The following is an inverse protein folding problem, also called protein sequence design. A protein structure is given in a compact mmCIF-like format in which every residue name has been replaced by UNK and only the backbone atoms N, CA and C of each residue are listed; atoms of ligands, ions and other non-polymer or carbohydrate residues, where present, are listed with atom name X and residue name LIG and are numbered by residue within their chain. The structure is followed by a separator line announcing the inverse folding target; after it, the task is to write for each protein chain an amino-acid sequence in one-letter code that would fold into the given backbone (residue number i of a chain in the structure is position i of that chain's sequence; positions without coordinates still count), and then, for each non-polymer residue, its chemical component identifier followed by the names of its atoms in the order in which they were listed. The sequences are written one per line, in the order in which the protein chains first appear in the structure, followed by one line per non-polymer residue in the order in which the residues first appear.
data_IF_186089544920
#
_entry.id   IF_186089544920
#
_cell.length_a   1.000
_cell.length_b   1.000
_cell.length_c   1.000
_cell.angle_alpha   90.00
_cell.angle_beta   90.00
_cell.angle_gamma   90.00
#
_symmetry.space_group_name_H-M   'P 1'
#
loop_
_entity.id
_entity.type
_entity.pdbx_description
1 polymer ?
#
# COMPACT_ATOMS: atom_id res chain seq x y z
N UNK A 1 10.94 17.77 15.02
CA UNK A 1 11.87 16.49 15.27
C UNK A 1 12.25 15.58 13.91
N UNK A 2 13.21 15.50 12.85
CA UNK A 2 13.26 14.47 12.28
C UNK A 2 14.04 13.37 12.92
N UNK A 3 12.91 12.66 13.38
CA UNK A 3 13.41 11.18 13.59
C UNK A 3 14.33 10.84 12.73
N UNK A 4 16.03 10.44 13.44
CA UNK A 4 17.25 9.70 12.78
C UNK A 4 17.24 8.06 13.18
N UNK A 5 17.58 7.52 12.43
CA UNK A 5 17.83 6.05 13.62
C UNK A 5 16.61 4.78 13.04
N UNK A 6 15.72 5.00 12.71
CA UNK A 6 15.35 4.32 12.61
C UNK A 6 15.07 3.28 12.06
N UNK A 7 15.87 2.70 11.24
CA UNK A 7 16.33 1.00 11.06
C UNK A 7 17.83 0.46 11.51
N UNK A 8 17.74 -0.96 11.24
CA UNK A 8 18.62 -1.46 11.55
C UNK A 8 19.76 -1.13 10.13
N UNK A 9 21.13 -1.17 10.49
CA UNK A 9 22.12 -1.11 9.47
C UNK A 9 22.45 -2.30 9.21
N UNK A 10 22.88 -3.70 8.09
CA UNK A 10 23.71 -4.36 7.77
C UNK A 10 24.54 -3.90 6.40
N UNK A 11 25.86 -4.53 6.96
CA UNK A 11 27.07 -4.64 5.88
C UNK A 11 27.75 -5.64 5.28
N UNK A 12 27.69 -5.80 4.31
CA UNK A 12 27.93 -7.11 3.27
C UNK A 12 29.31 -7.00 3.20
N UNK A 13 30.50 -7.36 3.69
CA UNK A 13 31.89 -7.31 3.63
C UNK A 13 32.49 -7.56 2.08
N UNK A 14 33.41 -6.64 1.63
CA UNK A 14 33.92 -6.94 0.16
C UNK A 14 34.74 -8.31 0.04
N UNK A 15 34.47 -8.64 -0.93
CA UNK A 15 34.50 -10.49 -0.95
C UNK A 15 33.86 -11.20 -0.28
N UNK A 16 33.36 -11.36 0.51
CA UNK A 16 32.19 -12.34 1.03
C UNK A 16 31.19 -12.58 0.71
N UNK A 17 30.80 -12.01 -0.47
CA UNK A 17 29.49 -11.98 -1.46
C UNK A 17 30.00 -12.26 -2.90
N UNK A 18 29.07 -13.66 -3.46
CA UNK A 18 29.10 -13.00 -5.08
C UNK A 18 27.96 -12.32 -5.20
N UNK A 19 27.99 -11.80 -6.65
CA UNK A 19 27.18 -11.08 -7.38
C UNK A 19 26.30 -12.23 -8.13
N UNK A 20 24.64 -12.07 -8.28
CA UNK A 20 24.31 -12.98 -8.90
C UNK A 20 24.07 -12.19 -10.44
N UNK A 21 24.88 -13.11 -11.11
CA UNK A 21 24.46 -12.93 -12.84
C UNK A 21 23.31 -12.28 -13.36
N UNK A 22 22.78 -11.42 -14.10
CA UNK A 22 21.61 -11.09 -14.39
C UNK A 22 20.66 -12.31 -15.08
N UNK A 23 21.18 -13.08 -15.81
CA UNK A 23 20.39 -14.48 -16.43
C UNK A 23 19.83 -15.35 -15.34
N UNK A 24 20.18 -15.09 -14.35
CA UNK A 24 20.07 -16.36 -13.14
C UNK A 24 19.75 -15.15 -11.98
N UNK A 25 19.30 -14.08 -12.07
CA UNK A 25 18.86 -13.47 -11.05
C UNK A 25 16.97 -13.87 -10.67
N UNK A 26 16.21 -13.96 -9.54
CA UNK A 26 15.42 -14.43 -9.26
C UNK A 26 14.63 -13.43 -8.75
N UNK A 27 14.74 -12.22 -8.42
CA UNK A 27 14.80 -11.23 -7.57
C UNK A 27 14.30 -9.74 -9.08
N UNK A 28 13.51 -8.53 -8.72
CA UNK A 28 13.55 -7.09 -9.95
C UNK A 28 14.40 -6.30 -9.11
N UNK A 29 15.24 -6.88 -8.41
CA UNK A 29 16.13 -5.73 -7.99
C UNK A 29 17.36 -5.59 -7.91
N UNK A 30 17.99 -4.14 -7.91
CA UNK A 30 18.66 -3.79 -8.80
C UNK A 30 20.00 -4.59 -8.26
N UNK A 31 20.28 -5.11 -7.67
CA UNK A 31 21.28 -5.97 -6.92
C UNK A 31 20.50 -7.06 -6.40
N UNK A 32 21.50 -8.28 -6.56
CA UNK A 32 21.08 -9.43 -5.70
C UNK A 32 22.47 -10.13 -5.72
N UNK A 33 22.77 -10.42 -4.45
CA UNK A 33 23.57 -10.93 -3.67
C UNK A 33 23.30 -12.49 -2.80
N UNK A 34 24.38 -13.35 -3.06
CA UNK A 34 24.61 -14.74 -2.18
C UNK A 34 25.76 -14.06 -1.28
N UNK A 35 24.85 -14.59 0.17
CA UNK A 35 26.34 -14.53 1.14
C UNK A 35 25.80 -15.27 2.39
N UNK A 36 27.03 -15.84 3.11
CA UNK A 36 26.72 -16.57 3.71
C UNK A 36 26.25 -15.89 5.55
N UNK A 37 25.06 -16.18 5.97
CA UNK A 37 25.03 -15.37 7.66
C UNK A 37 25.75 -15.19 7.97
N UNK A 38 26.57 -15.76 8.66
CA UNK A 38 27.90 -15.36 9.75
C UNK A 38 28.53 -14.53 9.14
N UNK A 39 29.15 -13.88 7.42
CA UNK A 39 29.55 -12.98 6.88
C UNK A 39 28.51 -11.72 6.98
N UNK A 40 27.52 -11.32 7.51
CA UNK A 40 26.60 -10.92 7.71
C UNK A 40 26.71 -9.55 8.54
N UNK A 41 27.15 -8.61 8.70
CA UNK A 41 27.96 -7.70 10.26
C UNK A 41 26.84 -6.31 9.94
N UNK A 42 26.39 -5.94 11.18
CA UNK A 42 25.85 -5.22 11.58
C UNK A 42 26.81 -4.11 11.56
N UNK A 43 26.43 -2.94 11.01
CA UNK A 43 26.84 -1.74 10.28
C UNK A 43 26.54 -0.66 11.35
N UNK A 44 27.02 0.68 11.51
CA UNK A 44 26.91 2.13 11.99
C UNK A 44 25.72 2.56 11.41
N UNK A 45 25.00 3.12 12.02
CA UNK A 45 24.09 4.13 12.00
C UNK A 45 23.97 5.10 10.68
N UNK A 46 23.63 5.17 9.51
CA UNK A 46 24.20 5.83 8.34
C UNK A 46 22.52 6.54 8.14
N UNK A 47 21.73 7.06 9.28
CA UNK A 47 20.08 7.72 9.18
C UNK A 47 19.68 6.72 8.46
N UNK A 48 18.33 7.14 7.90
CA UNK A 48 17.39 6.86 7.13
C UNK A 48 17.61 6.47 5.71
N UNK A 49 16.94 4.99 5.23
CA UNK A 49 16.84 4.99 3.97
C UNK A 49 15.94 5.62 3.33
N UNK A 50 16.06 6.12 2.23
CA UNK A 50 14.75 7.19 1.15
C UNK A 50 13.82 6.21 0.91
N UNK A 51 12.93 5.32 2.07
CA UNK A 51 12.19 4.42 1.06
C UNK A 51 10.98 5.00 0.35
N UNK A 52 10.43 4.16 -0.87
CA UNK A 52 9.49 4.62 -1.58
C UNK A 52 7.98 4.14 -1.01
N UNK A 53 7.56 5.34 -0.40
CA UNK A 53 6.41 4.84 -0.11
C UNK A 53 5.45 5.29 -1.80
N UNK A 54 4.64 4.11 -1.62
CA UNK A 54 3.24 4.46 -2.84
C UNK A 54 2.18 3.86 -2.10
N UNK A 55 1.16 5.49 -2.26
CA UNK A 55 -0.28 5.02 -2.03
C UNK A 55 -1.11 5.21 -3.33
N UNK A 56 -1.97 4.67 -3.13
CA UNK A 56 -2.72 4.20 -4.42
C UNK A 56 -4.35 4.16 -3.96
N UNK A 57 -5.28 4.24 -4.96
CA UNK A 57 -6.82 3.83 -4.43
C UNK A 57 -7.16 3.71 -6.24
N UNK A 58 -8.17 2.33 -5.59
CA UNK A 58 -8.84 2.14 -7.34
C UNK A 58 -10.61 2.90 -7.74
N UNK A 59 -10.75 3.25 -8.68
CA UNK A 59 -12.49 3.44 -8.94
C UNK A 59 -12.43 2.15 -9.62
N UNK A 60 -14.09 1.24 -9.18
CA UNK A 60 -14.55 0.66 -10.09
C UNK A 60 -16.43 0.95 -10.82
N UNK A 61 -16.30 -0.16 -11.80
CA UNK A 61 -17.99 0.50 -12.04
C UNK A 61 -18.81 -0.07 -10.81
N UNK A 62 -20.13 0.55 -10.67
CA UNK A 62 -21.18 -0.11 -9.77
C UNK A 62 -22.41 -0.34 -10.84
N UNK A 63 -23.23 -0.95 -9.47
CA UNK A 63 -24.57 -1.18 -10.36
C UNK A 63 -25.70 -0.63 -9.25
N UNK A 64 -26.83 -1.19 -9.76
CA UNK A 64 -28.00 -0.49 -8.80
C UNK A 64 -28.23 -0.60 -7.22
N UNK A 65 -27.34 -1.50 -6.84
CA UNK A 65 -27.04 -1.91 -5.40
C UNK A 65 -26.11 -1.06 -5.04
N UNK A 66 -24.96 -0.01 -5.70
CA UNK A 66 -24.22 0.46 -5.20
C UNK A 66 -22.71 0.05 -4.35
N UNK A 67 -23.00 -1.21 -5.10
CA UNK A 67 -21.53 -2.08 -4.60
C UNK A 67 -20.78 -2.65 -5.90
N UNK A 68 -19.69 -2.68 -6.02
CA UNK A 68 -18.85 -2.94 -6.90
C UNK A 68 -18.46 -4.29 -6.66
N UNK A 69 -18.60 -5.67 -7.65
CA UNK A 69 -18.34 -6.86 -7.50
C UNK A 69 -17.06 -7.23 -8.19
N UNK A 70 -16.17 -8.10 -7.49
CA UNK A 70 -14.95 -8.51 -8.94
C UNK A 70 -15.20 -9.36 -9.93
N UNK A 71 -16.42 -10.21 -10.06
CA UNK A 71 -16.60 -10.99 -10.94
C UNK A 71 -17.41 -10.06 -11.87
N UNK A 72 -17.77 -8.84 -11.85
CA UNK A 72 -19.19 -8.46 -12.70
C UNK A 72 -18.10 -6.98 -13.17
N UNK A 73 -17.87 -5.99 -12.19
CA UNK A 73 -17.42 -5.35 -12.63
C UNK A 73 -16.03 -4.35 -12.73
N UNK A 74 -15.73 -3.72 -13.83
CA UNK A 74 -14.23 -3.67 -14.16
C UNK A 74 -13.51 -2.23 -13.25
N UNK A 75 -12.33 -2.40 -13.03
CA UNK A 75 -11.55 -1.41 -12.44
C UNK A 75 -11.64 -0.23 -13.72
N UNK A 76 -11.67 0.80 -13.24
CA UNK A 76 -11.55 1.89 -14.36
C UNK A 76 -10.98 2.92 -14.17
N UNK A 77 -10.19 3.28 -12.82
CA UNK A 77 -9.23 4.21 -12.79
C UNK A 77 -8.18 3.32 -11.62
N UNK A 78 -6.79 3.49 -11.54
CA UNK A 78 -5.90 3.82 -10.66
C UNK A 78 -5.13 4.38 -10.22
N UNK A 79 -5.27 5.33 -9.44
CA UNK A 79 -4.39 6.70 -9.02
C UNK A 79 -3.17 6.14 -7.90
N UNK A 80 -1.88 6.55 -7.81
CA UNK A 80 -1.03 6.40 -7.93
C UNK A 80 -0.32 7.87 -7.31
N UNK A 81 0.51 7.63 -6.26
CA UNK A 81 1.54 8.86 -5.68
C UNK A 81 2.25 8.20 -4.55
N UNK A 82 3.44 8.82 -5.17
CA UNK A 82 5.09 8.00 -4.94
C UNK A 82 5.64 9.06 -3.77
N UNK A 83 5.91 8.98 -3.07
CA UNK A 83 7.18 10.24 -1.86
C UNK A 83 7.78 9.67 -1.58
N UNK A 84 9.47 9.57 -1.34
CA UNK A 84 9.98 9.22 -0.32
C UNK A 84 9.34 9.58 1.30
N UNK A 85 10.10 8.68 1.73
CA UNK A 85 10.01 8.87 3.24
C UNK A 85 10.96 10.04 4.01
N UNK A 86 10.16 10.80 4.96
CA UNK A 86 10.90 11.77 5.15
C UNK A 86 10.12 13.47 4.31
N UNK A 87 10.15 12.86 3.26
CA UNK A 87 9.33 14.14 2.08
C UNK A 87 7.79 14.36 2.46
N UNK A 88 7.62 15.61 2.50
CA UNK A 88 6.21 16.20 2.47
C UNK A 88 5.33 15.81 1.09
N UNK A 89 5.78 15.68 0.11
CA UNK A 89 5.20 15.62 -1.43
C UNK A 89 5.40 14.38 -2.32
N UNK A 90 4.44 14.27 -2.85
CA UNK A 90 5.28 12.83 -3.54
C UNK A 90 5.83 13.31 -4.79
N UNK A 91 6.89 12.77 -5.41
CA UNK A 91 7.59 13.07 -6.74
C UNK A 91 7.53 12.40 -7.68
N UNK A 92 6.12 11.64 -7.89
CA UNK A 92 5.58 11.00 -9.14
C UNK A 92 4.13 10.52 -8.56
N UNK A 93 3.70 11.12 -9.60
CA UNK A 93 1.65 11.54 -9.26
C UNK A 93 1.37 10.22 -10.82
N UNK A 94 0.65 9.40 -10.66
CA UNK A 94 0.02 8.90 -12.37
C UNK A 94 -1.43 8.46 -11.81
N UNK A 95 -2.20 8.23 -12.81
CA UNK A 95 -3.22 7.90 -13.16
C UNK A 95 -3.68 6.84 -14.25
N UNK A 96 -3.65 5.68 -14.22
CA UNK A 96 -4.37 4.51 -15.46
C UNK A 96 -5.37 4.79 -15.08
N UNK A 97 -6.24 5.18 -16.67
CA UNK A 97 -7.53 4.94 -16.58
C UNK A 97 -8.09 4.08 -18.07
N UNK A 98 -9.31 3.43 -17.82
CA UNK A 98 -9.60 2.69 -18.50
C UNK A 98 -10.43 4.06 -19.76
N UNK A 99 -10.19 3.88 -21.01
CA UNK A 99 -10.78 4.79 -21.80
C UNK A 99 -9.47 6.25 -21.83
N UNK A 100 -10.37 7.29 -22.36
CA UNK A 100 -9.29 8.49 -22.90
C UNK A 100 -9.32 9.13 -21.01
N UNK A 101 -8.65 9.98 -20.82
CA UNK A 101 -8.67 11.18 -19.66
C UNK A 101 -8.35 12.38 -20.19
N UNK A 102 -8.44 13.55 -20.11
CA UNK A 102 -8.10 14.88 -20.56
C UNK A 102 -7.18 14.96 -19.75
N UNK A 103 -5.98 15.54 -20.07
CA UNK A 103 -4.97 15.87 -18.78
C UNK A 103 -4.57 16.24 -17.53
N UNK A 104 -4.06 16.36 -16.87
CA UNK A 104 -4.21 16.69 -15.28
C UNK A 104 -2.76 17.58 -15.19
N UNK A 105 -2.50 18.86 -14.61
CA UNK A 105 -1.60 19.23 -14.36
C UNK A 105 -0.73 18.13 -13.16
N UNK A 106 0.67 18.02 -13.43
CA UNK A 106 1.74 17.56 -12.46
C UNK A 106 1.12 16.31 -12.68
N UNK A 107 0.56 15.37 -13.29
CA UNK A 107 0.49 13.95 -13.37
C UNK A 107 0.38 12.96 -14.57
N UNK A 108 1.26 11.95 -14.51
CA UNK A 108 1.53 11.20 -15.61
C UNK A 108 -0.23 10.57 -15.80
N UNK A 109 -0.86 10.65 -17.04
CA UNK A 109 -2.54 10.53 -17.50
C UNK A 109 -2.36 9.29 -18.48
N UNK A 110 -2.51 8.02 -18.16
CA UNK A 110 -1.91 6.77 -18.62
C UNK A 110 -3.54 6.39 -19.11
N UNK A 111 -3.74 6.20 -20.27
CA UNK A 111 -5.15 6.27 -21.04
C UNK A 111 -5.13 4.57 -21.29
N UNK A 112 -5.88 3.64 -21.15
CA UNK A 112 -5.91 2.23 -21.69
C UNK A 112 -7.46 2.06 -22.76
N UNK A 113 -6.84 1.31 -23.54
CA UNK A 113 -8.50 0.68 -24.80
C UNK A 113 -9.05 -0.23 -23.82
N UNK A 114 -8.37 -1.33 -23.17
CA UNK A 114 -8.63 -2.47 -21.79
C UNK A 114 -8.45 -2.35 -20.88
N UNK A 115 -9.35 -2.86 -19.79
CA UNK A 115 -8.96 -3.27 -18.58
C UNK A 115 -7.64 -3.97 -18.15
N UNK A 116 -7.59 -5.03 -19.08
CA UNK A 116 -6.32 -6.21 -18.77
C UNK A 116 -4.86 -4.80 -19.19
N UNK A 117 -5.16 -4.45 -20.26
CA UNK A 117 -3.68 -3.46 -20.69
C UNK A 117 -3.65 -2.39 -19.24
N UNK A 118 -4.51 -2.04 -18.95
CA UNK A 118 -4.06 -0.73 -17.72
C UNK A 118 -3.98 -1.86 -16.48
N UNK A 119 -4.43 -3.01 -15.89
CA UNK A 119 -3.65 -4.10 -15.28
C UNK A 119 -1.95 -4.29 -15.70
N UNK A 120 -2.04 -4.79 -16.48
CA UNK A 120 -0.55 -4.94 -17.15
C UNK A 120 0.47 -4.17 -16.46
N UNK A 121 -0.32 -2.90 -17.04
CA UNK A 121 0.37 -1.36 -17.77
C UNK A 121 0.69 -0.95 -15.86
N UNK A 122 -0.25 -0.87 -14.74
CA UNK A 122 -0.06 -0.58 -13.71
C UNK A 122 0.46 -1.73 -12.51
N UNK A 123 0.91 -3.16 -13.14
CA UNK A 123 1.79 -4.25 -12.44
C UNK A 123 3.26 -3.65 -13.26
N UNK A 124 3.39 -3.17 -13.80
CA UNK A 124 4.80 -3.07 -14.59
C UNK A 124 5.21 -1.61 -13.91
N UNK A 125 4.15 -0.87 -14.01
CA UNK A 125 4.59 0.19 -13.13
C UNK A 125 5.03 0.29 -11.47
N UNK A 126 4.63 -0.50 -11.02
CA UNK A 126 4.90 -1.18 -9.46
C UNK A 126 6.19 -1.61 -9.78
N UNK A 127 6.52 -2.64 -10.52
CA UNK A 127 7.94 -2.98 -11.06
C UNK A 127 9.06 -1.66 -11.43
N UNK A 128 8.97 -0.64 -12.40
CA UNK A 128 9.57 0.30 -12.42
C UNK A 128 9.83 1.10 -11.53
N UNK A 129 8.98 1.51 -10.30
CA UNK A 129 8.92 2.35 -9.10
C UNK A 129 9.76 1.65 -8.14
N UNK A 130 9.45 0.54 -8.15
CA UNK A 130 10.25 -0.14 -7.35
C UNK A 130 9.88 0.15 -5.60
N UNK A 131 8.33 0.28 -5.19
CA UNK A 131 8.16 0.55 -3.96
C UNK A 131 8.32 -0.33 -2.37
N UNK A 132 8.78 0.40 -1.56
CA UNK A 132 9.45 -0.14 -0.45
C UNK A 132 8.05 -0.66 0.74
N UNK A 133 6.93 0.51 0.53
CA UNK A 133 5.73 0.47 1.17
C UNK A 133 4.64 0.82 0.05
N UNK A 134 3.66 -0.10 -0.21
CA UNK A 134 2.29 0.25 -0.59
C UNK A 134 1.50 -0.05 0.62
N UNK A 135 0.80 1.60 0.34
CA UNK A 135 -0.06 2.07 1.29
C UNK A 135 -1.55 2.55 0.43
N UNK A 136 -2.66 2.67 1.58
CA UNK A 136 -3.59 3.53 0.65
C UNK A 136 -5.09 3.53 2.13
N UNK A 137 -6.07 3.59 1.89
CA UNK A 137 -7.10 3.61 2.64
C UNK A 137 -8.37 2.53 2.21
N UNK A 138 -8.18 1.18 3.24
CA UNK A 138 -8.65 -0.13 3.01
C UNK A 138 -8.32 -0.41 1.80
N UNK A 139 -7.14 -0.97 1.72
CA UNK A 139 -6.97 -1.23 0.20
C UNK A 139 -6.13 -2.77 0.44
N UNK A 140 -6.74 -3.83 1.62
CA UNK A 140 -6.39 -5.04 2.07
C UNK A 140 -7.75 -5.51 2.17
N UNK A 141 -8.79 -4.65 2.16
CA UNK A 141 -9.73 -5.86 1.88
C UNK A 141 -10.66 -5.04 0.46
N UNK A 142 -10.56 -3.96 0.24
CA UNK A 142 -10.93 -3.61 -1.65
C UNK A 142 -10.06 -4.05 -2.52
N UNK A 143 -9.40 -2.58 -2.41
CA UNK A 143 -8.23 -2.68 -3.46
C UNK A 143 -7.17 -3.96 -4.24
N UNK A 144 -6.46 -4.00 -3.26
CA UNK A 144 -5.68 -5.44 -3.55
C UNK A 144 -6.35 -6.64 -4.00
N UNK A 145 -7.64 -6.81 -3.24
CA UNK A 145 -8.49 -7.74 -3.11
C UNK A 145 -9.12 -8.00 -4.34
N UNK A 146 -9.56 -6.78 -5.02
CA UNK A 146 -10.54 -6.58 -5.99
C UNK A 146 -9.32 -6.62 -7.01
N UNK A 147 -8.12 -6.35 -6.92
CA UNK A 147 -7.52 -6.32 -8.32
C UNK A 147 -7.37 -7.71 -8.40
N UNK A 148 -6.51 -8.54 -7.29
CA UNK A 148 -6.22 -10.27 -7.31
C UNK A 148 -7.55 -11.02 -7.80
N UNK A 149 -8.79 -10.49 -7.49
CA UNK A 149 -10.18 -11.36 -7.97
C UNK A 149 -10.12 -11.08 -9.44
N UNK A 150 -10.14 -9.44 -9.81
CA UNK A 150 -10.49 -9.14 -10.93
C UNK A 150 -9.69 -10.13 -11.62
N UNK A 151 -8.32 -9.67 -11.92
CA UNK A 151 -7.29 -9.87 -12.42
C UNK A 151 -7.86 -11.69 -12.80
N UNK A 152 -7.74 -12.29 -12.20
CA UNK A 152 -8.22 -14.24 -12.40
C UNK A 152 -9.53 -14.04 -12.86
N UNK A 153 -10.22 -13.12 -13.27
CA UNK A 153 -12.08 -13.68 -13.82
C UNK A 153 -11.65 -12.92 -15.29
N UNK A 154 -10.51 -12.00 -15.38
CA UNK A 154 -10.02 -11.81 -16.64
C UNK A 154 -9.25 -13.06 -17.33
N UNK A 155 -8.92 -13.90 -16.37
CA UNK A 155 -7.26 -14.83 -16.93
C UNK A 155 -6.85 -14.33 -18.09
N UNK A 156 -6.61 -13.09 -18.34
CA UNK A 156 -5.20 -12.28 -18.92
C UNK A 156 -4.49 -11.72 -18.27
N UNK A 157 -3.80 -11.99 -16.83
CA UNK A 157 -3.04 -11.56 -15.88
C UNK A 157 -2.96 -12.08 -14.43
N UNK A 158 -1.51 -12.55 -14.61
CA UNK A 158 -1.11 -12.82 -12.95
C UNK A 158 -0.58 -11.60 -11.97
N UNK A 159 -1.37 -11.40 -11.08
CA UNK A 159 -1.07 -10.41 -10.26
C UNK A 159 0.56 -10.87 -9.84
N UNK A 160 2.03 -10.37 -9.96
CA UNK A 160 3.16 -10.17 -9.42
C UNK A 160 3.12 -8.69 -9.18
N UNK A 161 3.02 -8.84 -8.13
CA UNK A 161 3.00 -7.69 -7.35
C UNK A 161 4.70 -7.57 -6.60
N UNK A 162 5.35 -8.96 -5.95
CA UNK A 162 6.67 -9.11 -5.85
C UNK A 162 7.40 -8.54 -6.23
N UNK A 163 8.82 -8.30 -5.40
CA UNK A 163 10.46 -8.34 -5.65
C UNK A 163 10.87 -9.64 -6.22
N UNK A 164 10.16 -10.70 -5.91
CA UNK A 164 10.48 -11.86 -6.08
C UNK A 164 10.04 -12.33 -7.26
N UNK A 165 10.38 -12.76 -8.68
CA UNK A 165 9.89 -13.48 -9.64
C UNK A 165 8.89 -14.67 -9.83
N UNK A 166 8.04 -14.35 -10.18
CA UNK A 166 7.14 -14.98 -10.39
C UNK A 166 5.74 -15.77 -9.25
N UNK A 167 6.45 -14.71 -8.28
CA UNK A 167 5.40 -14.48 -6.83
C UNK A 167 4.61 -13.82 -7.25
N UNK A 168 3.54 -14.63 -7.14
CA UNK A 168 1.49 -13.96 -7.59
C UNK A 168 1.88 -13.75 -5.84
N UNK A 169 0.54 -12.33 -6.02
CA UNK A 169 0.02 -11.80 -5.00
C UNK A 169 -1.29 -12.64 -4.43
N UNK A 170 -1.15 -12.88 -3.23
CA UNK A 170 -2.64 -14.04 -2.76
C UNK A 170 -2.86 -12.92 -1.79
N UNK A 171 -4.38 -12.89 -1.85
CA UNK A 171 -4.89 -12.69 -0.61
C UNK A 171 -5.15 -13.67 0.59
N UNK A 172 -5.64 -13.72 1.65
CA UNK A 172 -5.85 -14.55 2.56
C UNK A 172 -7.24 -14.35 3.45
N UNK A 173 -7.84 -14.73 3.75
CA UNK A 173 -9.39 -14.21 4.52
C UNK A 173 -8.72 -15.10 5.80
N UNK A 174 -9.09 -13.78 7.18
CA UNK A 174 -8.82 -14.51 8.64
C UNK A 174 -10.12 -13.43 9.55
N UNK A 175 -10.02 -14.62 10.12
CA UNK A 175 -11.08 -14.19 11.37
C UNK A 175 -10.24 -13.74 12.78
N UNK A 176 -10.64 -12.11 12.94
CA UNK A 176 -10.38 -12.08 13.90
C UNK A 176 -11.21 -11.75 15.40
N UNK A 177 -11.19 -12.01 16.09
CA UNK A 177 -11.78 -11.92 17.45
C UNK A 177 -11.08 -11.04 18.48
N UNK A 178 -12.02 -10.04 19.17
CA UNK A 178 -12.06 -9.28 20.00
C UNK A 178 -13.22 -9.32 21.15
N UNK A 179 -12.48 -8.74 22.57
CA UNK A 179 -13.54 -8.90 23.45
C UNK A 179 -14.49 -7.73 23.37
N UNK A 180 -14.02 -6.58 22.44
CA UNK A 180 -14.68 -5.37 22.40
C UNK A 180 -15.93 -5.68 20.94
N UNK A 181 -15.22 -5.74 20.24
CA UNK A 181 -15.70 -5.66 18.87
C UNK A 181 -16.07 -6.97 17.74
N UNK A 182 -16.08 -8.31 18.78
CA UNK A 182 -16.36 -9.76 18.75
C UNK A 182 -15.54 -9.98 17.35
N UNK A 183 -15.84 -10.92 16.93
CA UNK A 183 -15.53 -11.80 15.44
C UNK A 183 -15.67 -10.79 14.19
N UNK A 184 -14.53 -10.58 13.48
CA UNK A 184 -14.66 -9.76 12.05
C UNK A 184 -13.91 -10.46 11.11
N UNK A 185 -14.14 -10.88 10.01
CA UNK A 185 -13.71 -10.91 8.89
C UNK A 185 -12.80 -9.94 8.34
N UNK A 186 -11.45 -10.51 7.99
CA UNK A 186 -10.26 -9.25 7.11
C UNK A 186 -9.78 -10.60 6.40
N UNK A 187 -9.54 -8.95 5.29
CA UNK A 187 -8.27 -10.06 4.16
C UNK A 187 -7.11 -9.57 4.20
N UNK A 188 -6.05 -10.09 4.64
CA UNK A 188 -4.50 -9.68 4.15
C UNK A 188 -3.91 -10.35 2.75
N UNK A 189 -3.34 -9.74 2.25
CA UNK A 189 -2.15 -9.73 1.15
C UNK A 189 -1.00 -9.44 1.43
N UNK A 190 -0.31 -10.38 1.12
CA UNK A 190 1.16 -10.40 0.81
C UNK A 190 1.94 -10.09 -0.28
N UNK A 191 2.95 -9.21 -0.51
CA UNK A 191 3.74 -8.76 -1.34
C UNK A 191 5.05 -8.92 -1.27
N UNK A 192 6.36 -10.40 -1.05
CA UNK A 192 7.46 -10.60 -0.86
C UNK A 192 8.07 -9.67 -1.22
N UNK A 193 9.26 -9.35 -0.50
CA UNK A 193 9.93 -8.13 -0.47
C UNK A 193 9.52 -6.24 -0.18
N UNK A 194 7.99 -6.24 -0.02
CA UNK A 194 7.28 -5.01 0.27
C UNK A 194 6.58 -5.02 1.11
N UNK A 195 6.45 -3.85 1.48
CA UNK A 195 5.50 -3.47 3.16
C UNK A 195 4.23 -3.30 2.90
N UNK A 196 3.39 -3.87 2.81
CA UNK A 196 2.11 -3.20 3.22
C UNK A 196 1.31 -2.60 3.97
N UNK A 197 0.85 -1.49 3.91
CA UNK A 197 -0.09 -0.85 5.16
C UNK A 197 -1.13 -0.14 4.87
N UNK A 198 -1.90 -0.51 5.11
CA UNK A 198 -2.95 -0.05 5.11
C UNK A 198 -3.67 0.58 6.24
N UNK A 199 -4.04 2.07 6.06
CA UNK A 199 -4.27 3.32 6.89
C UNK A 199 -5.89 2.76 7.72
N UNK A 200 -6.78 2.45 6.95
CA UNK A 200 -8.07 1.79 7.52
C UNK A 200 -7.91 0.61 8.29
N UNK A 201 -6.80 0.02 8.36
CA UNK A 201 -6.60 -1.54 9.67
C UNK A 201 -5.66 -0.44 10.89
N UNK A 202 -4.96 0.48 10.47
CA UNK A 202 -3.58 1.23 11.22
C UNK A 202 -4.24 2.30 12.44
N UNK A 203 -5.57 2.87 11.57
CA UNK A 203 -6.37 3.73 12.87
C UNK A 203 -7.15 3.09 13.92
N UNK A 204 -7.88 1.96 13.71
CA UNK A 204 -8.63 1.73 14.63
C UNK A 204 -7.39 0.63 15.79
N UNK A 205 -6.48 0.45 15.16
CA UNK A 205 -5.54 -0.27 16.07
C UNK A 205 -4.84 0.46 16.73
N UNK A 206 -4.74 1.49 16.99
CA UNK A 206 -4.04 2.48 17.03
C UNK A 206 -5.12 3.76 18.29
N UNK A 207 -6.40 3.61 18.52
CA UNK A 207 -7.53 3.92 18.73
C UNK A 207 -7.22 4.68 20.00
N UNK A 208 -6.13 4.65 20.92
CA UNK A 208 -5.92 5.49 21.89
C UNK A 208 -4.95 6.68 21.24
N UNK A 209 -4.40 6.66 20.49
CA UNK A 209 -3.82 7.73 19.68
C UNK A 209 -5.25 8.39 18.68
N UNK A 210 -5.66 7.57 17.87
CA UNK A 210 -6.74 8.18 16.88
C UNK A 210 -8.12 8.03 17.55
N UNK A 211 -8.80 8.97 18.36
CA UNK A 211 -9.62 9.11 18.53
C UNK A 211 -10.71 9.65 18.05
N UNK A 212 -11.37 8.33 17.02
CA UNK A 212 -12.02 8.86 15.94
C UNK A 212 -13.53 7.83 16.29
N UNK A 213 -14.90 8.78 16.30
CA UNK A 213 -16.00 8.14 15.60
C UNK A 213 -16.38 7.37 14.22
N UNK A 214 -16.24 7.87 13.53
CA UNK A 214 -16.64 7.13 12.58
C UNK A 214 -14.66 6.77 11.30
N UNK A 215 -14.99 5.79 10.80
CA UNK A 215 -13.63 5.85 10.20
C UNK A 215 -13.45 5.71 8.57
N UNK A 216 -14.44 6.22 7.99
CA UNK A 216 -14.39 6.75 6.47
C UNK A 216 -13.17 7.82 6.36
N UNK A 217 -13.35 7.66 4.89
CA UNK A 217 -11.93 8.19 5.00
C UNK A 217 -12.21 9.99 4.70
N UNK A 218 -13.07 10.37 4.58
CA UNK A 218 -13.93 11.65 4.67
C UNK A 218 -13.65 12.33 6.15
N UNK A 219 -14.28 11.33 7.02
CA UNK A 219 -14.15 11.81 8.35
C UNK A 219 -13.17 11.67 8.74
N UNK A 220 -12.24 10.93 8.72
CA UNK A 220 -10.71 10.69 9.14
C UNK A 220 -10.12 12.05 8.51
N UNK A 221 -10.04 11.99 7.56
CA UNK A 221 -9.31 12.89 6.44
C UNK A 221 -9.89 14.48 7.25
N UNK A 222 -10.99 15.13 7.36
CA UNK A 222 -11.52 15.78 8.47
C UNK A 222 -10.83 15.98 9.86
N UNK A 223 -11.21 15.15 10.32
CA UNK A 223 -10.65 14.85 11.40
C UNK A 223 -9.07 15.24 12.02
N UNK A 224 -8.59 14.23 11.36
CA UNK A 224 -7.04 14.40 11.67
C UNK A 224 -6.63 15.26 10.53
N UNK A 225 -6.94 16.34 9.60
CA UNK A 225 -6.20 16.92 8.99
C UNK A 225 -6.31 18.51 9.62
N UNK A 226 -7.94 18.50 9.60
CA UNK A 226 -8.34 19.61 9.83
C UNK A 226 -9.41 20.27 8.92
N UNK A 227 -9.18 21.89 8.88
CA UNK A 227 -9.94 22.34 8.06
C UNK A 227 -9.30 23.44 6.42
N UNK A 228 -8.13 22.67 6.47
CA UNK A 228 -7.13 23.08 5.68
C UNK A 228 -7.80 22.51 4.04
N UNK A 229 -7.38 23.09 2.96
CA UNK A 229 -7.86 22.59 1.44
C UNK A 229 -7.53 20.80 1.32
N UNK A 230 -6.27 20.67 1.96
CA UNK A 230 -5.88 18.95 1.65
C UNK A 230 -6.88 17.94 3.04
N UNK A 231 -8.14 18.51 3.30
CA UNK A 231 -9.41 17.73 4.23
C UNK A 231 -10.31 18.13 3.68
N UNK A 232 -10.65 18.61 2.65
CA UNK A 232 -12.03 18.95 1.95
C UNK A 232 -11.88 17.82 0.54
N UNK A 233 -12.19 16.67 1.04
CA UNK A 233 -12.30 15.83 0.18
C UNK A 233 -14.14 15.81 -0.73
N UNK A 234 -13.68 15.85 -1.98
CA UNK A 234 -14.30 16.03 -3.19
C UNK A 234 -15.78 14.97 -2.62
N UNK A 235 -17.07 15.19 -3.08
CA UNK A 235 -18.10 13.88 -2.95
C UNK A 235 -18.23 13.89 -4.09
N UNK A 236 -17.69 12.30 -4.48
CA UNK A 236 -18.77 12.01 -6.09
C UNK A 236 -19.34 10.26 -5.45
N UNK A 237 -20.40 10.47 -5.76
CA UNK A 237 -21.53 9.42 -5.46
C UNK A 237 -21.45 8.21 -6.65
N UNK A 238 -21.61 6.62 -6.06
CA UNK A 238 -21.69 6.17 -6.87
C UNK A 238 -22.35 6.15 -8.24
N UNK A 239 -23.76 6.36 -8.38
CA UNK A 239 -24.33 6.52 -9.42
C UNK A 239 -23.24 8.09 -10.58
N UNK A 240 -23.02 8.99 -9.84
CA UNK A 240 -22.10 9.62 -10.47
C UNK A 240 -20.52 8.86 -11.29
N UNK A 241 -20.20 7.71 -10.98
CA UNK A 241 -18.54 7.35 -11.46
C UNK A 241 -19.29 6.80 -13.04
N UNK A 242 -20.66 5.72 -12.45
CA UNK A 242 -21.23 5.57 -13.73
C UNK A 242 -21.06 6.40 -14.92
N UNK A 243 -21.75 7.78 -14.37
CA UNK A 243 -22.31 8.47 -15.52
C UNK A 243 -21.14 9.01 -15.94
N UNK A 244 -20.00 9.14 -15.42
CA UNK A 244 -18.59 10.22 -15.80
C UNK A 244 -18.29 9.28 -16.77
N UNK A 245 -17.87 7.74 -16.43
CA UNK A 245 -17.48 7.04 -17.02
C UNK A 245 -18.20 6.49 -18.38
N UNK A 246 -19.35 5.92 -18.48
CA UNK A 246 -20.27 5.61 -19.29
C UNK A 246 -21.45 6.01 -19.91
N UNK A 247 -21.76 7.41 -19.66
CA UNK A 247 -22.73 8.10 -19.73
C UNK A 247 -23.25 8.90 -20.67
N UNK A 248 -24.35 9.05 -21.30
CA UNK A 248 -24.38 9.98 -22.78
C UNK A 248 -23.57 10.76 -22.86
N UNK A 249 -22.79 11.77 -21.90
CA UNK A 249 -21.87 12.48 -21.97
C UNK A 249 -20.74 12.56 -21.95
N UNK A 250 -20.07 10.84 -21.41
CA UNK A 250 -18.94 10.77 -21.05
C UNK A 250 -17.75 10.59 -22.01
N UNK A 251 -16.90 11.49 -21.34
CA UNK A 251 -15.69 11.90 -22.37
C UNK A 251 -14.53 11.94 -21.89
N UNK A 252 -13.43 12.61 -22.27
CA UNK A 252 -12.12 13.03 -21.75
C UNK A 252 -12.22 13.62 -20.45
N UNK A 253 -12.47 14.61 -20.18
CA UNK A 253 -13.38 15.55 -19.32
C UNK A 253 -13.81 14.87 -18.13
N UNK A 254 -15.42 13.95 -18.30
CA UNK A 254 -15.95 13.75 -17.42
C UNK A 254 -14.88 12.47 -16.39
N UNK A 255 -14.33 11.86 -17.26
CA UNK A 255 -13.55 10.55 -16.43
C UNK A 255 -12.16 11.66 -16.30
N UNK A 256 -11.89 12.49 -16.55
CA UNK A 256 -10.82 13.20 -15.82
C UNK A 256 -11.16 14.00 -14.22
N UNK A 257 -12.59 14.47 -14.49
CA UNK A 257 -13.15 15.10 -13.06
C UNK A 257 -13.51 13.62 -11.87
N UNK A 258 -13.22 12.46 -12.76
CA UNK A 258 -13.32 10.97 -11.70
C UNK A 258 -11.71 10.88 -11.09
N UNK A 259 -10.90 10.90 -12.06
CA UNK A 259 -9.44 11.14 -11.88
C UNK A 259 -8.71 12.14 -10.76
N UNK A 260 -9.13 13.00 -11.15
CA UNK A 260 -8.80 14.05 -9.92
C UNK A 260 -9.42 13.27 -8.07
N UNK A 261 -10.76 13.03 -8.79
CA UNK A 261 -11.08 12.14 -7.17
C UNK A 261 -10.49 10.98 -6.89
N UNK A 262 -10.37 10.12 -7.57
CA UNK A 262 -9.07 9.34 -7.43
C UNK A 262 -7.89 9.76 -7.03
N UNK A 263 -7.65 10.50 -7.41
CA UNK A 263 -6.15 10.91 -6.95
C UNK A 263 -6.05 11.68 -5.89
N UNK A 264 -7.04 12.47 -5.23
CA UNK A 264 -7.13 12.71 -3.63
C UNK A 264 -7.45 11.26 -2.86
N UNK A 265 -8.27 9.95 -3.42
CA UNK A 265 -7.83 9.18 -2.47
C UNK A 265 -6.70 8.61 -1.92
N UNK A 266 -5.86 8.69 -3.35
CA UNK A 266 -4.34 8.16 -3.16
C UNK A 266 -3.47 9.14 -2.01
N UNK A 267 -3.88 10.70 -2.23
CA UNK A 267 -3.31 11.49 -1.41
C UNK A 267 -3.37 11.95 0.04
N UNK A 268 -4.45 11.44 0.36
CA UNK A 268 -4.90 11.90 1.70
C UNK A 268 -4.28 10.37 2.40
N UNK A 269 -3.83 9.58 2.29
CA UNK A 269 -3.34 8.96 2.71
C UNK A 269 -1.61 9.12 3.14
N UNK A 270 -1.18 9.31 1.96
CA UNK A 270 0.40 9.86 2.34
C UNK A 270 0.27 11.23 3.25
N UNK A 271 -0.95 12.18 3.45
CA UNK A 271 -0.76 13.40 3.78
C UNK A 271 -1.28 12.68 5.91
N UNK A 272 -1.71 11.79 5.74
CA UNK A 272 -1.85 11.25 7.24
C UNK A 272 -0.59 10.75 8.03
N UNK A 273 0.13 9.74 6.92
CA UNK A 273 1.38 9.14 7.05
C UNK A 273 2.20 10.08 7.64
N UNK A 274 2.77 11.29 6.80
CA UNK A 274 3.59 11.97 6.90
C UNK A 274 3.14 12.91 8.03
N UNK A 275 1.60 13.02 8.56
CA UNK A 275 1.68 14.17 9.58
C UNK A 275 1.82 13.58 11.07
N UNK A 276 1.86 12.42 10.85
CA UNK A 276 1.99 11.76 12.23
C UNK A 276 2.92 10.38 12.16
N UNK A 277 3.89 10.90 11.08
CA UNK A 277 4.89 9.73 10.78
C UNK A 277 4.63 8.29 11.15
N UNK A 278 3.82 7.82 10.45
CA UNK A 278 3.49 6.37 11.00
C UNK A 278 4.36 5.10 10.40
N UNK A 279 4.56 5.35 9.39
CA UNK A 279 6.01 4.59 8.72
C UNK A 279 7.42 4.36 9.35
N UNK A 280 7.60 5.98 10.43
CA UNK A 280 8.73 5.82 10.86
C UNK A 280 8.58 5.62 12.36
N UNK A 281 7.68 5.63 12.98
CA UNK A 281 7.02 5.07 13.85
C UNK A 281 7.36 3.81 14.21
N UNK A 282 6.72 3.02 12.99
CA UNK A 282 6.56 1.43 12.73
C UNK A 282 8.45 1.07 12.70
N UNK A 283 9.44 1.65 11.67
CA UNK A 283 10.40 1.40 11.85
C UNK A 283 10.69 1.54 12.95
N UNK A 284 11.56 2.58 14.08
CA UNK A 284 11.24 2.76 15.46
C UNK A 284 10.70 1.30 16.21
N UNK A 285 9.71 1.25 16.41
CA UNK A 285 8.67 0.05 16.68
C UNK A 285 9.44 -1.10 16.49
N UNK A 286 10.27 -1.41 15.24
CA UNK A 286 10.56 -3.10 14.91
C UNK A 286 12.15 -2.79 15.24
N UNK A 287 12.51 -1.66 15.04
CA UNK A 287 14.22 -1.56 15.85
C UNK A 287 13.94 -2.13 17.18
N UNK A 288 13.79 -1.19 18.11
CA UNK A 288 12.96 -1.13 19.59
C UNK A 288 12.40 -2.88 19.81
N UNK A 289 11.59 -3.34 19.45
CA UNK A 289 11.20 -4.53 19.66
C UNK A 289 11.68 -5.73 18.82
N UNK A 290 13.07 -5.81 17.64
CA UNK A 290 14.31 -6.29 16.87
C UNK A 290 13.24 -7.16 16.03
N UNK A 291 11.72 -6.93 15.79
CA UNK A 291 11.01 -7.93 14.79
C UNK A 291 11.11 -6.70 13.53
N UNK A 292 10.76 -7.62 12.46
CA UNK A 292 10.23 -6.89 11.00
C UNK A 292 9.26 -6.03 10.94
N UNK A 293 9.42 -4.60 10.50
CA UNK A 293 8.21 -3.51 10.15
C UNK A 293 7.11 -4.36 9.51
N UNK A 294 6.95 -5.17 8.52
CA UNK A 294 5.94 -6.11 8.35
C UNK A 294 5.02 -6.84 9.32
N UNK A 295 5.79 -7.12 10.40
CA UNK A 295 5.04 -8.13 11.20
C UNK A 295 4.45 -7.30 12.23
N UNK A 296 4.99 -5.92 12.18
CA UNK A 296 3.92 -5.65 13.27
C UNK A 296 2.40 -5.35 12.48
N UNK A 297 2.34 -5.24 11.38
CA UNK A 297 1.25 -5.14 10.48
C UNK A 297 -0.49 -6.24 10.77
N UNK A 298 0.51 -7.15 10.92
CA UNK A 298 -0.11 -8.90 10.69
C UNK A 298 -1.22 -8.45 11.85
N UNK A 299 -1.99 -9.65 11.71
CA UNK A 299 -3.25 -9.79 12.66
C UNK A 299 -1.83 -11.17 13.79
N UNK A 300 -2.22 -9.98 15.23
CA UNK A 300 -1.85 -10.55 16.80
C UNK A 300 -1.16 -12.30 16.49
N UNK A 301 -1.92 -12.87 15.64
CA UNK A 301 -1.56 -14.84 15.68
C UNK A 301 -0.65 -14.32 14.95
N UNK A 302 0.02 -13.91 13.57
CA UNK A 302 1.29 -14.17 12.80
C UNK A 302 1.98 -14.11 13.63
N UNK A 303 2.64 -13.40 14.70
CA UNK A 303 3.59 -13.70 16.00
C UNK A 303 3.58 -14.98 16.39
N UNK A 304 2.33 -15.36 16.98
CA UNK A 304 2.45 -16.38 17.58
C UNK A 304 3.00 -17.59 17.05
N UNK A 305 2.82 -18.10 15.76
CA UNK A 305 3.55 -19.10 14.38
C UNK A 305 5.35 -19.07 14.61
N UNK A 306 5.67 -17.84 14.87
CA UNK A 306 6.79 -17.68 15.15
C UNK A 306 7.64 -18.25 16.18
N UNK A 307 6.63 -19.08 17.31
CA UNK A 307 6.90 -19.37 18.51
C UNK A 307 7.42 -18.51 19.40
N UNK A 308 6.53 -17.53 19.58
CA UNK A 308 6.92 -16.32 20.44
C UNK A 308 5.69 -16.39 20.90
N UNK A 309 5.80 -16.94 22.73
CA UNK A 309 4.16 -17.24 23.25
C UNK A 309 4.58 -15.74 23.66
N UNK A 310 3.24 -15.05 23.88
CA UNK A 310 2.87 -13.78 24.27
C UNK A 310 3.34 -12.34 23.95
N UNK A 311 3.15 -12.46 22.25
CA UNK A 311 2.93 -11.05 21.36
C UNK A 311 2.04 -9.98 22.09
N UNK A 312 1.18 -10.41 22.87
CA UNK A 312 0.11 -9.34 23.56
C UNK A 312 0.31 -8.87 24.50
N UNK A 313 1.59 -7.95 24.55
CA UNK A 313 1.87 -7.07 25.70
C UNK A 313 3.17 -6.32 25.03
N UNK A 314 2.92 -4.77 25.27
CA UNK A 314 4.34 -4.11 25.86
C UNK A 314 5.84 -4.21 25.80
N UNK A 315 6.34 -4.20 25.30
CA UNK A 315 8.12 -3.77 26.03
C UNK A 315 9.14 -4.92 26.83
N UNK A 316 10.23 -4.90 26.12
CA UNK A 316 11.40 -5.41 26.61
C UNK A 316 11.55 -7.13 26.69
N UNK A 317 12.87 -6.98 26.80
CA UNK A 317 13.88 -8.27 26.80
C UNK A 317 13.84 -9.19 28.34
N UNK A 318 13.88 -10.31 27.83
CA UNK A 318 14.91 -11.74 28.49
C UNK A 318 15.46 -12.73 27.93
N UNK A 319 16.74 -12.87 28.13
CA UNK A 319 17.53 -13.74 27.58
C UNK A 319 17.30 -14.84 28.51
N UNK A 320 17.65 -16.83 28.08
CA UNK A 320 17.61 -17.47 29.08
C UNK A 320 18.81 -17.80 28.73
N UNK A 321 19.52 -16.78 30.08
CA UNK A 321 20.61 -17.27 31.08
C UNK A 321 20.29 -17.23 32.31
#
# INVERSE_FOLDING_TARGET
MSCQDLGGWVKFPAKKYEVMPDAERQCRTQIEIEISHDEVVTYEDRGNSPLRVLSFDIECMYDTENKSVPSIHPIIQISNMVVRMGESEPFLRAIFTLNSCDLIEDVYVCSYSSESKLLEAWQDFIHDVDPDVLTGFNILNFDLWFIIERAQKLATLNVELSRSKGSLAKHVNYNFYSDRYGSREGRNVQIPGRVVLDLFRHLPRNHSTFKLQNYGLKDVAKCLLGDGPDSQKMDLSYQSITELQEGPEANGATRRKMAVYCLQDARLPLKLLHKYGIVEGYLQKGKEKQVPFANLLGPSHALQELGVPNARASQAVISDF
#
